data_IF_532711289947
#
_entry.id   IF_532711289947
#
_cell.length_a   1.000
_cell.length_b   1.000
_cell.length_c   1.000
_cell.angle_alpha   90.00
_cell.angle_beta   90.00
_cell.angle_gamma   90.00
#
_symmetry.space_group_name_H-M   'P 1'
#
loop_
_entity.id
_entity.type
_entity.pdbx_description
1 polymer ?
#
# COMPACT_ATOMS: atom_id res chain seq x y z
N UNK A 1 17.54 11.87 13.36
CA UNK A 1 16.21 11.36 13.38
C UNK A 1 16.38 10.09 13.82
N UNK A 2 15.17 9.18 14.55
CA UNK A 2 15.51 7.92 14.97
C UNK A 2 14.89 7.36 13.90
N UNK A 3 15.54 5.97 12.98
CA UNK A 3 15.78 5.39 11.96
C UNK A 3 13.77 4.85 11.96
N UNK A 4 13.28 4.83 12.92
CA UNK A 4 11.75 4.14 12.56
C UNK A 4 10.56 5.36 12.47
N UNK A 5 11.45 6.23 13.35
CA UNK A 5 10.31 7.50 13.12
C UNK A 5 10.90 7.97 11.52
N UNK A 6 11.46 8.06 10.48
CA UNK A 6 11.86 8.35 9.20
C UNK A 6 10.96 7.33 8.65
N UNK A 7 11.39 6.42 8.68
CA UNK A 7 10.49 5.40 8.09
C UNK A 7 9.28 5.22 7.57
N UNK A 8 8.41 5.09 9.45
CA UNK A 8 6.90 5.93 9.29
C UNK A 8 6.46 6.93 8.61
N UNK A 9 7.56 8.30 8.92
CA UNK A 9 7.12 9.46 8.23
C UNK A 9 7.23 9.26 6.55
N UNK A 10 8.06 8.46 6.05
CA UNK A 10 8.59 7.73 4.64
C UNK A 10 7.52 6.96 4.25
N UNK A 11 6.10 6.57 4.71
CA UNK A 11 5.26 4.82 4.74
C UNK A 11 3.91 6.61 4.87
N UNK A 12 3.84 7.35 5.77
CA UNK A 12 3.13 8.59 5.32
C UNK A 12 2.91 9.20 4.18
N UNK A 13 4.47 9.25 3.45
CA UNK A 13 4.47 10.30 2.31
C UNK A 13 4.02 9.46 1.46
N UNK A 14 4.32 8.28 1.56
CA UNK A 14 4.31 7.21 0.26
C UNK A 14 2.90 6.80 0.06
N UNK A 15 2.08 6.77 1.44
CA UNK A 15 0.40 6.56 1.61
C UNK A 15 -0.33 7.26 0.82
N UNK A 16 -0.09 8.69 0.51
CA UNK A 16 -0.61 10.01 0.22
C UNK A 16 -0.44 9.97 -0.99
N UNK A 17 1.03 9.28 -1.51
CA UNK A 17 1.20 9.88 -2.91
C UNK A 17 0.82 8.56 -3.80
N UNK A 18 0.91 7.15 -3.24
CA UNK A 18 0.54 5.66 -3.76
C UNK A 18 -1.83 6.58 -3.67
N UNK A 19 -1.61 6.93 -3.09
CA UNK A 19 -3.72 7.64 -2.73
C UNK A 19 -3.85 8.41 -4.08
N UNK A 20 -2.98 9.05 -4.38
CA UNK A 20 -3.05 10.23 -5.25
C UNK A 20 -3.16 9.67 -6.71
N UNK A 21 -1.96 8.43 -6.89
CA UNK A 21 -1.35 7.81 -8.45
C UNK A 21 -2.98 7.07 -8.36
N UNK A 22 -3.29 6.31 -7.40
CA UNK A 22 -4.39 5.60 -7.39
C UNK A 22 -5.80 6.45 -8.00
N UNK A 23 -6.00 7.06 -7.36
CA UNK A 23 -7.43 8.32 -7.52
C UNK A 23 -7.02 8.77 -9.28
N UNK A 24 -5.82 9.51 -9.49
CA UNK A 24 -5.42 9.62 -11.10
C UNK A 24 -5.35 8.87 -11.58
N UNK A 25 -4.96 7.64 -11.65
CA UNK A 25 -4.80 6.51 -12.83
C UNK A 25 -6.49 5.51 -12.76
N UNK A 26 -7.43 5.71 -11.83
CA UNK A 26 -8.62 5.44 -12.35
C UNK A 26 -9.46 6.77 -13.18
N UNK A 27 -9.52 7.75 -12.72
CA UNK A 27 -9.74 8.94 -13.55
C UNK A 27 -9.71 9.21 -14.92
N UNK A 28 -8.52 8.54 -15.29
CA UNK A 28 -7.72 8.43 -16.72
C UNK A 28 -7.72 6.91 -17.23
N UNK A 29 -8.37 5.97 -16.42
CA UNK A 29 -8.75 4.89 -17.26
C UNK A 29 -7.24 3.64 -17.00
N UNK A 30 -6.19 4.38 -16.57
CA UNK A 30 -5.15 3.57 -16.11
C UNK A 30 -5.10 2.61 -15.76
N UNK A 31 -5.76 2.27 -14.88
CA UNK A 31 -6.13 2.00 -13.58
C UNK A 31 -7.62 1.11 -13.69
N UNK A 32 -8.13 -0.24 -13.04
CA UNK A 32 -9.10 -0.50 -13.29
C UNK A 32 -9.26 0.13 -11.14
N UNK A 33 -10.75 -0.93 -11.03
CA UNK A 33 -10.90 -0.75 -9.39
C UNK A 33 -9.98 -1.33 -8.29
N UNK A 34 -9.72 -0.33 -8.22
CA UNK A 34 -8.25 -0.34 -6.94
C UNK A 34 -8.66 -1.69 -5.68
N UNK A 35 -7.35 -2.00 -5.04
CA UNK A 35 -7.74 -3.10 -3.73
C UNK A 35 -8.53 -2.43 -2.69
N UNK A 36 -8.35 -1.16 -2.33
CA UNK A 36 -8.63 0.06 -1.20
C UNK A 36 -9.96 -0.11 -1.55
N UNK A 37 -10.48 0.18 -2.65
CA UNK A 37 -12.21 0.19 -2.70
C UNK A 37 -12.57 -1.46 -2.42
N UNK A 38 -12.04 -2.58 -2.72
CA UNK A 38 -12.44 -3.98 -2.62
C UNK A 38 -12.45 -4.31 -1.27
N UNK A 39 -11.28 -4.05 -0.30
CA UNK A 39 -11.36 -3.96 1.02
C UNK A 39 -12.56 -3.39 1.60
N UNK A 40 -12.52 -2.27 1.37
CA UNK A 40 -13.80 -1.01 2.02
C UNK A 40 -14.77 -1.69 1.58
N UNK A 41 -15.25 -2.24 0.00
CA UNK A 41 -16.76 -2.64 -0.01
C UNK A 41 -16.93 -4.00 0.88
N UNK A 42 -15.65 -4.76 1.08
CA UNK A 42 -16.09 -5.84 1.94
C UNK A 42 -16.14 -5.90 3.43
N UNK A 43 -15.55 -4.72 3.52
CA UNK A 43 -15.68 -4.10 5.41
C UNK A 43 -17.58 -3.61 5.13
N UNK A 44 -17.66 -3.28 4.07
CA UNK A 44 -19.50 -2.38 3.83
C UNK A 44 -20.52 -3.80 3.58
N UNK A 45 -19.76 -4.72 2.90
CA UNK A 45 -20.81 -6.05 2.97
C UNK A 45 -20.73 -6.73 4.10
N UNK A 46 -19.86 -6.84 5.31
CA UNK A 46 -20.00 -7.20 6.40
C UNK A 46 -20.31 -6.71 7.47
N UNK A 47 -20.52 -5.52 7.58
CA UNK A 47 -20.68 -4.68 8.58
C UNK A 47 -21.75 -3.29 8.51
N UNK A 48 -22.26 -3.33 7.04
CA UNK A 48 -23.03 -2.19 6.70
C UNK A 48 -22.86 -0.93 7.06
N UNK A 49 -21.26 -0.67 6.76
CA UNK A 49 -20.61 0.14 7.33
C UNK A 49 -21.38 1.74 6.44
N UNK A 50 -21.69 1.41 5.29
CA UNK A 50 -22.19 2.88 4.49
C UNK A 50 -23.46 3.41 4.34
N UNK A 51 -24.47 2.26 5.09
CA UNK A 51 -25.20 2.67 5.62
C UNK A 51 -25.64 4.07 6.58
N UNK A 52 -24.30 3.79 7.39
CA UNK A 52 -23.93 4.61 9.17
C UNK A 52 -23.35 5.69 8.54
N UNK A 53 -22.46 5.95 7.65
CA UNK A 53 -21.55 7.05 7.57
C UNK A 53 -21.22 7.07 6.20
N UNK A 54 -22.32 6.77 5.11
CA UNK A 54 -22.63 7.18 3.86
C UNK A 54 -21.06 7.05 3.05
N UNK A 55 -20.88 7.56 1.72
CA UNK A 55 -19.92 7.83 0.76
C UNK A 55 -19.13 8.16 1.38
N UNK A 56 -18.81 9.50 1.81
CA UNK A 56 -18.09 10.00 2.34
C UNK A 56 -17.21 9.49 3.05
N UNK A 57 -17.57 9.04 4.33
CA UNK A 57 -17.38 8.83 4.99
C UNK A 57 -16.98 6.84 5.10
N UNK A 58 -17.29 6.35 4.09
CA UNK A 58 -16.57 5.46 3.68
C UNK A 58 -15.06 5.71 2.56
N UNK A 59 -15.19 6.84 1.87
CA UNK A 59 -13.93 6.90 1.43
C UNK A 59 -12.72 7.81 2.09
N UNK A 60 -12.99 8.28 3.85
CA UNK A 60 -12.34 8.31 4.59
C UNK A 60 -11.60 7.43 5.33
N UNK A 61 -12.58 6.45 5.53
CA UNK A 61 -12.03 5.30 5.91
C UNK A 61 -11.09 4.40 5.24
N UNK A 62 -11.89 4.59 3.96
CA UNK A 62 -10.24 3.49 3.20
C UNK A 62 -9.19 4.43 3.24
N UNK A 63 -9.10 5.75 3.20
CA UNK A 63 -8.03 6.21 3.10
C UNK A 63 -7.16 6.37 4.19
N UNK A 64 -8.07 6.41 5.47
CA UNK A 64 -7.15 6.27 7.03
C UNK A 64 -6.76 4.82 7.42
N UNK A 65 -7.44 3.98 6.31
CA UNK A 65 -6.70 2.57 6.40
C UNK A 65 -5.54 2.27 5.39
N UNK A 66 -5.77 3.08 4.52
CA UNK A 66 -4.39 2.54 3.60
C UNK A 66 -3.48 3.61 4.24
N UNK A 67 -3.40 4.68 4.72
CA UNK A 67 -2.44 5.32 5.53
C UNK A 67 -1.94 4.82 6.86
N UNK A 68 -2.66 4.20 7.75
CA UNK A 68 -2.09 3.64 8.78
C UNK A 68 -1.58 1.73 7.96
N UNK A 69 -1.64 1.22 7.26
CA UNK A 69 -0.86 0.24 6.59
C UNK A 69 -0.04 0.74 5.97
N UNK A 70 0.00 2.16 5.59
CA UNK A 70 1.37 2.59 4.68
C UNK A 70 2.62 3.01 5.89
N UNK A 71 1.91 3.13 7.42
CA UNK A 71 2.69 3.66 8.55
C UNK A 71 3.63 2.60 8.95
N UNK A 72 2.54 1.25 8.74
CA UNK A 72 3.06 0.44 9.51
C UNK A 72 3.66 -0.44 8.62
N UNK A 73 3.49 -0.74 7.18
CA UNK A 73 4.71 -1.24 6.51
C UNK A 73 5.85 -0.40 6.66
N UNK A 74 5.62 1.02 6.79
CA UNK A 74 6.74 1.92 6.82
C UNK A 74 7.85 1.91 7.99
N UNK A 75 7.10 1.23 9.21
CA UNK A 75 7.85 0.90 10.34
C UNK A 75 8.59 -0.36 10.18
N UNK A 76 8.18 -1.20 9.38
CA UNK A 76 9.05 -2.38 9.32
C UNK A 76 9.94 -2.53 8.34
N UNK A 77 10.34 -1.49 7.87
CA UNK A 77 11.41 -1.12 6.80
C UNK A 77 12.93 -0.98 7.45
N UNK A 78 13.23 -0.32 8.55
CA UNK A 78 14.57 -0.64 9.17
C UNK A 78 14.97 -1.88 9.39
N UNK A 79 14.09 -3.02 9.96
CA UNK A 79 14.45 -4.21 9.93
C UNK A 79 14.75 -5.01 9.15
N UNK A 80 14.18 -4.76 7.90
CA UNK A 80 14.13 -5.45 6.52
C UNK A 80 15.45 -4.94 5.75
N UNK A 81 15.77 -3.83 6.06
CA UNK A 81 17.11 -3.02 5.82
C UNK A 81 18.48 -4.26 6.43
N UNK A 82 17.95 -3.86 7.76
CA UNK A 82 18.73 -5.14 8.52
C UNK A 82 19.34 -6.49 7.85
N UNK A 83 18.50 -7.09 7.46
CA UNK A 83 18.68 -8.40 6.81
C UNK A 83 19.03 -8.32 5.48
N UNK A 84 18.87 -7.02 5.16
CA UNK A 84 19.41 -6.77 3.57
C UNK A 84 20.63 -5.66 3.81
N UNK A 85 21.19 -5.25 4.16
CA UNK A 85 22.19 -3.69 4.13
C UNK A 85 22.62 -3.39 3.34
N UNK A 86 22.74 -4.20 1.88
CA UNK A 86 23.48 -4.33 0.32
C UNK A 86 22.82 -3.83 -0.75
N UNK A 87 21.38 -3.66 0.13
CA UNK A 87 20.71 -3.30 -1.07
C UNK A 87 20.05 -1.38 -1.25
N UNK A 88 19.95 -1.02 -2.22
CA UNK A 88 19.42 0.11 -2.70
C UNK A 88 18.22 -0.06 -2.10
N UNK A 89 17.98 1.38 -1.78
CA UNK A 89 16.18 1.82 -1.42
C UNK A 89 15.16 1.42 -2.52
N UNK A 90 15.58 1.28 -3.87
CA UNK A 90 14.64 0.85 -5.12
C UNK A 90 14.97 -0.92 -5.36
N UNK A 91 15.71 -1.22 -4.69
CA UNK A 91 15.92 -2.44 -5.25
C UNK A 91 14.70 -3.10 -3.91
N UNK A 92 15.29 -2.66 -2.45
CA UNK A 92 15.10 -3.12 -1.17
C UNK A 92 13.29 -2.69 -1.06
N UNK A 93 12.81 -1.38 -1.61
CA UNK A 93 11.24 -1.22 -1.81
C UNK A 93 11.14 -1.72 -2.86
N UNK A 94 11.10 -2.58 -4.26
CA UNK A 94 10.68 -3.52 -4.65
C UNK A 94 10.42 -4.65 -4.59
N UNK A 95 11.84 -4.98 -4.06
CA UNK A 95 11.53 -6.47 -3.10
C UNK A 95 10.29 -6.86 -1.91
N UNK A 96 10.07 -5.51 -1.24
CA UNK A 96 9.72 -5.86 -0.10
C UNK A 96 8.11 -5.80 -0.90
N UNK A 97 8.04 -4.63 -1.85
CA UNK A 97 6.74 -4.24 -2.19
C UNK A 97 6.10 -5.27 -2.98
N UNK A 98 6.98 -6.34 -3.47
CA UNK A 98 6.66 -7.36 -4.34
C UNK A 98 6.42 -8.71 -3.31
N UNK A 99 7.00 -8.40 -2.03
CA UNK A 99 6.96 -9.59 -1.18
C UNK A 99 5.23 -9.36 -0.28
N UNK A 100 5.13 -8.19 -0.37
CA UNK A 100 3.92 -7.62 0.62
C UNK A 100 2.48 -7.54 -0.56
N UNK A 101 2.88 -7.26 -1.69
CA UNK A 101 1.22 -7.80 -2.94
C UNK A 101 1.46 -9.36 -2.84
N UNK A 102 2.82 -10.00 -2.84
CA UNK A 102 2.78 -11.78 -2.89
C UNK A 102 1.54 -12.09 -2.02
N UNK A 103 1.94 -11.51 -0.26
CA UNK A 103 1.64 -12.52 0.59
C UNK A 103 -0.05 -11.94 0.87
N UNK A 104 0.01 -10.42 1.29
CA UNK A 104 -1.29 -9.75 1.19
C UNK A 104 -2.42 -9.63 0.09
N UNK A 105 -1.75 -9.49 -1.37
CA UNK A 105 -3.09 -9.63 -2.53
C UNK A 105 -3.11 -10.76 -2.77
N UNK A 106 -2.09 -11.46 -3.51
CA UNK A 106 -2.41 -12.49 -4.08
C UNK A 106 -2.40 -14.10 -2.95
N UNK A 107 -2.07 -13.64 -1.98
CA UNK A 107 -2.67 -14.68 -0.86
C UNK A 107 -3.42 -14.80 0.08
N UNK A 108 -3.70 -13.76 0.91
CA UNK A 108 -4.10 -13.69 2.32
C UNK A 108 -5.52 -13.05 1.39
N UNK A 109 -5.96 -12.33 1.01
CA UNK A 109 -7.10 -11.58 0.60
C UNK A 109 -7.99 -12.37 0.03
N UNK A 110 -7.58 -12.97 -1.35
CA UNK A 110 -8.74 -14.52 -1.61
C UNK A 110 -9.01 -15.27 -0.60
N UNK A 111 -8.20 -15.31 0.49
CA UNK A 111 -8.82 -16.60 1.21
C UNK A 111 -9.86 -15.61 2.52
N UNK A 112 -9.32 -14.74 2.51
CA UNK A 112 -10.44 -13.36 2.99
C UNK A 112 -11.88 -13.24 2.48
N UNK A 113 -11.88 -13.15 1.12
CA UNK A 113 -13.21 -13.35 0.35
C UNK A 113 -12.96 -11.38 -0.30
N UNK A 114 -11.76 -10.90 0.17
CA UNK A 114 -11.43 -9.61 -0.02
C UNK A 114 -11.43 -9.02 -1.63
N UNK A 115 -10.48 -9.68 -2.06
CA UNK A 115 -10.22 -10.39 -4.03
C UNK A 115 -10.74 -11.67 -4.54
N UNK A 116 -11.07 -11.48 -5.69
CA UNK A 116 -11.53 -13.29 -6.49
C UNK A 116 -10.03 -13.55 -7.03
N UNK A 117 -8.83 -13.29 -6.27
CA UNK A 117 -7.75 -14.04 -6.47
C UNK A 117 -7.05 -13.18 -8.02
N UNK A 118 -5.57 -13.88 -8.15
CA UNK A 118 -5.26 -13.00 -8.80
C UNK A 118 -5.14 -13.93 -10.49
N UNK A 119 -5.34 -15.07 -10.29
CA UNK A 119 -5.57 -15.92 -11.61
C UNK A 119 -7.08 -15.65 -12.38
N UNK A 120 -8.07 -15.40 -11.41
CA UNK A 120 -9.49 -14.61 -11.70
C UNK A 120 -9.52 -13.59 -12.25
N UNK A 121 -8.73 -12.59 -11.19
CA UNK A 121 -8.73 -10.81 -11.98
C UNK A 121 -7.78 -11.05 -13.06
N UNK A 122 -7.24 -11.61 -13.47
CA UNK A 122 -6.58 -11.55 -15.02
C UNK A 122 -5.44 -10.74 -14.86
N UNK A 123 -4.06 -10.91 -15.99
CA UNK A 123 -2.74 -10.25 -15.52
C UNK A 123 -2.93 -8.58 -15.97
N UNK A 124 -3.76 -7.96 -16.16
CA UNK A 124 -3.72 -6.84 -16.02
C UNK A 124 -4.40 -6.14 -14.35
N UNK A 125 -5.07 -6.47 -13.71
CA UNK A 125 -5.42 -6.22 -13.03
C UNK A 125 -4.45 -6.88 -12.03
N UNK A 126 -4.11 -8.00 -11.74
CA UNK A 126 -2.85 -8.54 -11.17
C UNK A 126 -1.39 -7.68 -10.72
N UNK A 127 -0.70 -6.93 -12.17
CA UNK A 127 -0.21 -6.00 -12.72
C UNK A 127 -0.42 -4.73 -11.99
N UNK A 128 -1.70 -4.19 -11.90
CA UNK A 128 -1.87 -2.65 -11.16
C UNK A 128 -1.98 -2.77 -9.73
N UNK A 129 -2.14 -4.42 -9.11
CA UNK A 129 -2.31 -4.59 -7.34
C UNK A 129 -0.96 -4.47 -7.62
N UNK A 130 0.09 -5.11 -8.42
CA UNK A 130 1.55 -5.49 -8.04
C UNK A 130 2.39 -4.01 -8.12
N UNK A 131 2.03 -3.31 -9.03
CA UNK A 131 2.13 -1.67 -9.02
C UNK A 131 2.55 -1.27 -8.35
N UNK A 132 1.21 -1.10 -7.47
CA UNK A 132 0.59 -0.07 -6.56
C UNK A 132 1.60 -0.43 -5.53
N UNK A 133 1.78 -1.57 -4.73
CA UNK A 133 2.76 -2.29 -3.98
C UNK A 133 3.92 -1.81 -4.11
N UNK A 134 4.77 -1.74 -4.65
CA UNK A 134 5.68 -1.34 -5.54
C UNK A 134 5.81 -0.21 -5.50
N UNK A 135 5.59 0.85 -6.24
CA UNK A 135 5.19 1.99 -6.36
C UNK A 135 5.72 2.43 -4.59
N UNK A 136 4.49 2.00 -3.81
CA UNK A 136 4.24 2.66 -2.29
C UNK A 136 5.89 2.13 -1.56
N UNK A 137 5.98 0.76 -1.42
CA UNK A 137 7.46 0.40 -0.96
C UNK A 137 8.54 1.08 -1.97
N UNK A 138 8.55 1.61 -2.83
CA UNK A 138 9.97 2.19 -3.31
C UNK A 138 9.69 4.03 -2.81
N UNK A 139 8.99 4.07 -3.05
CA UNK A 139 8.48 5.26 -2.48
C UNK A 139 8.52 5.65 -0.70
N UNK A 140 8.51 4.32 0.02
CA UNK A 140 8.54 4.54 1.44
C UNK A 140 9.77 4.43 1.54
N UNK A 141 10.63 3.44 0.68
CA UNK A 141 12.67 3.72 1.05
C UNK A 141 12.90 4.50 0.72
N UNK A 142 13.19 5.15 -0.57
CA UNK A 142 13.53 6.33 -1.11
C UNK A 142 13.07 8.25 0.28
N UNK A 143 11.87 7.92 0.89
CA UNK A 143 11.78 9.21 1.91
C UNK A 143 12.50 8.99 3.41
N UNK A 144 12.13 7.66 3.37
CA UNK A 144 13.30 7.39 4.54
C UNK A 144 14.40 7.37 4.60
N UNK A 145 15.35 6.96 3.53
CA UNK A 145 16.91 7.35 2.84
C UNK A 145 16.58 8.75 3.27
N UNK A 146 15.98 9.69 2.49
CA UNK A 146 16.30 11.41 2.12
C UNK A 146 16.12 11.88 3.66
N UNK A 147 15.38 10.98 4.83
CA UNK A 147 14.77 12.04 5.89
C UNK A 147 15.86 11.59 6.83
N UNK A 148 16.12 10.35 6.83
CA UNK A 148 17.74 9.47 7.57
C UNK A 148 18.55 10.76 7.42
N UNK A 149 19.05 10.62 6.25
CA UNK A 149 20.48 11.74 5.27
C UNK A 149 20.39 13.04 6.24
N UNK A 150 19.38 13.70 6.12
CA UNK A 150 18.39 15.09 6.59
C UNK A 150 18.86 15.58 8.13
N UNK A 151 18.94 14.62 8.95
CA UNK A 151 18.60 14.17 10.36
C UNK A 151 19.93 13.78 11.20
N UNK A 152 20.95 13.65 10.51
CA UNK A 152 22.37 13.49 10.37
C UNK A 152 23.23 14.30 10.55
#
# INVERSE_FOLDING_TARGET
MQKHKAAILGGLVAGVVTTAFMVAGRKTGLLTKTLDRDAVDWIDRTTGSRDVIGDTGTSVVEFVNHLGASAAFGAALPAIRELAPGLSPVALGTLYGTALYAVNIAGIAPLLGITEGEVEAGPRKAGERWAVHVLQAVFTALVAERLERQGD
#
